data_IF_159300191750
#
_entry.id   IF_159300191750
#
_cell.length_a   1.000
_cell.length_b   1.000
_cell.length_c   1.000
_cell.angle_alpha   90.00
_cell.angle_beta   90.00
_cell.angle_gamma   90.00
#
_symmetry.space_group_name_H-M   'P 1'
#
loop_
_entity.id
_entity.type
_entity.pdbx_description
1 polymer ?
#
# COMPACT_ATOMS: atom_id res chain seq x y z
N UNK A 1 2.81 -15.58 -34.30
CA UNK A 1 3.25 -16.46 -32.99
C UNK A 1 1.98 -16.88 -32.59
N UNK A 2 1.58 -18.32 -31.90
CA UNK A 2 0.97 -18.85 -31.43
C UNK A 2 -0.02 -18.18 -30.33
N UNK A 3 -1.01 -18.18 -29.93
CA UNK A 3 -1.93 -17.46 -28.74
C UNK A 3 -0.80 -17.97 -27.27
N UNK A 4 -0.49 -19.38 -26.65
CA UNK A 4 0.70 -19.31 -25.77
C UNK A 4 2.09 -18.56 -26.31
N UNK A 5 2.39 -18.74 -27.28
CA UNK A 5 3.55 -18.03 -27.59
C UNK A 5 3.74 -16.34 -27.12
N UNK A 6 2.35 -15.78 -27.72
CA UNK A 6 1.89 -14.02 -27.03
C UNK A 6 1.44 -14.40 -25.69
N UNK A 7 1.25 -15.12 -24.99
CA UNK A 7 1.00 -14.96 -23.52
C UNK A 7 2.07 -15.18 -22.81
N UNK A 8 3.00 -16.32 -23.15
CA UNK A 8 4.58 -16.10 -22.66
C UNK A 8 5.14 -14.88 -23.07
N UNK A 9 5.50 -14.55 -24.37
CA UNK A 9 6.20 -12.88 -23.91
C UNK A 9 5.46 -11.92 -23.39
N UNK A 10 4.07 -11.94 -23.21
CA UNK A 10 3.48 -11.29 -22.26
C UNK A 10 3.79 -11.39 -20.62
N UNK A 11 3.93 -12.66 -20.25
CA UNK A 11 4.62 -12.77 -18.78
C UNK A 11 5.81 -12.38 -18.79
N UNK A 12 6.62 -12.71 -19.63
CA UNK A 12 7.99 -12.92 -19.82
C UNK A 12 8.75 -10.85 -19.82
N UNK A 13 7.63 -10.05 -20.54
CA UNK A 13 7.44 -8.77 -20.21
C UNK A 13 7.32 -8.15 -18.77
N UNK A 14 6.20 -8.51 -18.38
CA UNK A 14 5.24 -7.91 -17.24
C UNK A 14 6.38 -8.40 -16.29
N UNK A 15 7.41 -9.83 -15.90
CA UNK A 15 8.33 -10.05 -15.22
C UNK A 15 9.48 -9.36 -15.05
N UNK A 16 9.78 -8.63 -16.15
CA UNK A 16 10.80 -7.62 -16.64
C UNK A 16 10.53 -6.23 -15.87
N UNK A 17 9.40 -6.02 -16.32
CA UNK A 17 8.73 -4.10 -16.04
C UNK A 17 8.84 -4.46 -14.56
N UNK A 18 8.26 -5.43 -14.09
CA UNK A 18 7.99 -5.39 -12.84
C UNK A 18 9.28 -5.10 -11.62
N UNK A 19 10.27 -5.90 -12.04
CA UNK A 19 11.35 -6.03 -11.04
C UNK A 19 12.79 -6.18 -12.06
N UNK A 20 13.20 -5.00 -12.82
CA UNK A 20 14.60 -4.46 -13.51
C UNK A 20 15.89 -4.73 -12.33
N UNK A 21 15.89 -5.42 -11.51
CA UNK A 21 16.63 -4.83 -10.23
C UNK A 21 18.38 -4.44 -11.01
N UNK A 22 18.76 -5.31 -12.06
CA UNK A 22 20.11 -5.28 -12.88
C UNK A 22 19.92 -3.80 -13.05
N UNK A 23 18.81 -2.98 -13.57
CA UNK A 23 19.53 -1.91 -13.92
C UNK A 23 19.24 -0.64 -13.10
N UNK A 24 19.99 0.02 -12.40
CA UNK A 24 19.52 1.19 -11.31
C UNK A 24 18.36 2.08 -11.90
N UNK A 25 18.11 2.22 -13.00
CA UNK A 25 16.88 3.09 -13.79
C UNK A 25 15.48 2.26 -14.42
N UNK A 26 16.22 1.14 -14.22
CA UNK A 26 15.03 0.02 -14.62
C UNK A 26 13.75 0.03 -14.01
N UNK A 27 13.00 -0.44 -14.75
CA UNK A 27 10.99 -0.34 -14.05
C UNK A 27 11.07 -0.94 -12.97
N UNK A 28 10.63 -0.52 -11.89
CA UNK A 28 9.92 -0.87 -10.78
C UNK A 28 8.23 -1.42 -10.13
N UNK A 29 7.59 -1.50 -11.19
CA UNK A 29 6.13 -1.39 -11.31
C UNK A 29 5.57 -2.45 -10.26
N UNK A 30 6.47 -3.12 -8.99
CA UNK A 30 6.12 -3.47 -7.91
C UNK A 30 5.99 -2.65 -6.82
N UNK A 31 6.44 -1.72 -6.78
CA UNK A 31 7.02 -0.73 -5.68
C UNK A 31 6.33 0.61 -5.74
N UNK A 32 5.72 0.68 -7.42
CA UNK A 32 5.28 1.91 -7.83
C UNK A 32 3.30 1.87 -8.06
N UNK A 33 2.70 0.37 -8.55
CA UNK A 33 1.81 0.09 -8.82
C UNK A 33 0.41 0.54 -7.99
N UNK A 34 0.62 0.35 -6.59
CA UNK A 34 -0.15 0.79 -5.52
C UNK A 34 -0.41 2.00 -5.16
N UNK A 35 0.05 2.93 -5.67
CA UNK A 35 0.13 4.42 -6.13
C UNK A 35 -0.80 4.75 -6.99
N UNK A 36 -1.27 4.42 -7.79
CA UNK A 36 -2.38 4.18 -8.55
C UNK A 36 -3.46 5.05 -7.95
N UNK A 37 -4.32 5.65 -9.34
CA UNK A 37 -5.67 6.93 -8.69
C UNK A 37 -6.65 5.83 -8.86
N UNK A 38 -6.45 4.68 -10.13
CA UNK A 38 -7.52 4.02 -10.26
C UNK A 38 -7.23 2.81 -10.71
N UNK A 39 -7.99 1.57 -10.33
CA UNK A 39 -7.00 0.17 -10.94
C UNK A 39 -8.25 -0.62 -11.81
N UNK A 40 -7.77 -0.41 -12.87
CA UNK A 40 -8.62 -1.24 -14.04
C UNK A 40 -8.31 -2.82 -14.09
N UNK A 41 -9.29 -3.65 -14.74
CA UNK A 41 -9.18 -4.76 -14.93
C UNK A 41 -9.13 -4.90 -16.39
N UNK A 42 -8.30 -5.40 -17.05
CA UNK A 42 -7.65 -5.47 -18.32
C UNK A 42 -8.87 -6.46 -18.91
N UNK A 43 -10.03 -7.32 -18.54
CA UNK A 43 -10.24 -8.79 -19.03
C UNK A 43 -11.09 -8.39 -19.87
N UNK A 44 -12.30 -7.66 -20.49
CA UNK A 44 -12.73 -7.55 -21.52
C UNK A 44 -13.07 -5.86 -21.83
N UNK A 45 -13.43 -5.66 -23.18
CA UNK A 45 -13.24 -4.08 -23.52
C UNK A 45 -14.39 -3.30 -22.44
N UNK A 46 -15.59 -3.87 -22.43
CA UNK A 46 -16.80 -3.40 -22.21
C UNK A 46 -16.26 -2.72 -20.37
N UNK A 47 -15.95 -3.77 -19.39
CA UNK A 47 -15.77 -3.70 -18.00
C UNK A 47 -14.61 -2.24 -18.20
N UNK A 48 -14.02 -2.43 -19.10
CA UNK A 48 -12.59 -1.44 -18.91
C UNK A 48 -13.47 -0.29 -19.42
N UNK A 49 -13.92 0.00 -20.36
CA UNK A 49 -14.77 0.88 -20.36
C UNK A 49 -15.97 1.71 -19.32
N UNK A 50 -16.57 0.69 -19.06
CA UNK A 50 -17.47 1.20 -17.43
C UNK A 50 -16.67 1.69 -16.49
N UNK A 51 -15.65 1.09 -16.27
CA UNK A 51 -14.65 1.42 -15.23
C UNK A 51 -13.83 2.51 -15.39
N UNK A 52 -13.82 3.00 -16.57
CA UNK A 52 -12.85 4.04 -17.10
C UNK A 52 -13.61 5.84 -17.25
N UNK A 53 -15.11 5.39 -17.54
CA UNK A 53 -15.97 6.16 -17.61
C UNK A 53 -16.43 6.67 -16.41
N UNK A 54 -16.62 5.50 -15.61
CA UNK A 54 -17.36 5.66 -14.17
C UNK A 54 -15.99 6.61 -13.31
N UNK A 55 -15.08 6.37 -13.37
CA UNK A 55 -13.74 6.73 -13.07
C UNK A 55 -13.52 8.52 -13.14
N UNK A 56 -13.67 8.76 -14.48
CA UNK A 56 -13.55 10.08 -15.55
C UNK A 56 -14.79 10.94 -15.06
N UNK A 57 -15.75 10.38 -14.77
CA UNK A 57 -17.14 10.71 -14.22
C UNK A 57 -16.99 11.51 -12.66
N UNK A 58 -16.84 10.59 -12.11
CA UNK A 58 -16.90 10.42 -10.39
C UNK A 58 -15.39 11.93 -10.40
N UNK A 59 -14.54 11.46 -11.10
CA UNK A 59 -13.07 12.46 -11.24
C UNK A 59 -13.11 14.01 -11.33
N UNK A 60 -14.33 14.30 -12.07
CA UNK A 60 -15.03 15.42 -12.80
C UNK A 60 -16.08 15.87 -11.90
N UNK A 61 -16.62 14.95 -10.75
CA UNK A 61 -17.34 15.74 -9.55
C UNK A 61 -18.75 15.23 -10.27
N UNK A 62 -19.12 14.28 -10.75
CA UNK A 62 -20.26 13.67 -11.17
C UNK A 62 -21.38 13.76 -9.66
N UNK A 63 -22.31 14.16 -9.25
CA UNK A 63 -22.87 14.23 -8.42
C UNK A 63 -24.17 12.76 -8.53
N UNK A 64 -24.51 12.20 -9.26
CA UNK A 64 -25.31 10.72 -9.69
C UNK A 64 -24.34 9.46 -9.08
N UNK A 65 -22.69 9.73 -9.05
CA UNK A 65 -21.79 8.44 -8.41
C UNK A 65 -21.90 8.60 -7.20
N UNK A 66 -21.71 7.18 -6.40
CA UNK A 66 -21.07 7.35 -5.31
C UNK A 66 -20.13 5.70 -5.08
N UNK A 67 -19.47 5.77 -4.29
CA UNK A 67 -18.55 4.50 -4.45
C UNK A 67 -19.16 2.86 -4.60
N UNK A 68 -18.42 2.16 -4.73
CA UNK A 68 -18.99 0.98 -4.95
C UNK A 68 -18.57 0.02 -3.30
N UNK A 69 -19.15 -0.50 -3.00
CA UNK A 69 -18.54 -1.60 -1.91
C UNK A 69 -17.13 -1.39 -1.83
N UNK A 70 -16.18 -1.86 -3.08
CA UNK A 70 -14.72 -2.54 -2.48
C UNK A 70 -14.19 -1.09 -2.85
N UNK A 71 -14.47 0.22 -3.41
CA UNK A 71 -14.03 0.66 -2.76
C UNK A 71 -14.20 1.89 -1.65
N UNK A 72 -15.11 1.33 -0.73
CA UNK A 72 -15.58 1.48 0.54
C UNK A 72 -14.91 0.89 1.19
N UNK A 73 -15.00 -0.26 1.26
CA UNK A 73 -14.23 -1.26 1.72
C UNK A 73 -12.60 -1.10 1.96
N UNK A 74 -12.07 -1.16 0.84
CA UNK A 74 -10.60 -0.67 0.70
C UNK A 74 -10.42 0.59 1.37
N UNK A 75 -10.94 1.47 1.37
CA UNK A 75 -10.73 2.70 1.73
C UNK A 75 -10.38 2.37 3.40
N UNK A 76 -11.27 1.94 3.73
CA UNK A 76 -11.36 1.96 5.32
C UNK A 76 -10.73 0.78 5.78
N UNK A 77 -9.84 0.24 4.70
CA UNK A 77 -9.13 -0.66 5.29
C UNK A 77 -7.58 0.11 5.54
N UNK A 78 -7.81 1.13 4.21
CA UNK A 78 -6.11 1.97 3.97
C UNK A 78 -6.39 3.46 5.30
N UNK A 79 -7.84 3.47 5.75
CA UNK A 79 -7.95 4.72 6.85
C UNK A 79 -7.37 3.91 7.99
N UNK A 80 -7.55 2.32 7.87
CA UNK A 80 -7.48 1.64 9.46
C UNK A 80 -5.69 1.64 9.73
N UNK A 81 -4.83 1.14 8.27
CA UNK A 81 -3.84 1.54 8.27
C UNK A 81 -3.01 2.50 9.07
N UNK A 82 -3.27 3.79 8.76
CA UNK A 82 -3.01 4.73 9.56
C UNK A 82 -2.28 4.97 10.68
N UNK A 83 -3.00 3.95 11.82
CA UNK A 83 -2.84 3.53 12.92
C UNK A 83 -1.98 3.10 13.43
N UNK A 84 -1.27 2.38 12.42
CA UNK A 84 0.05 1.23 12.67
C UNK A 84 1.63 2.43 12.76
N UNK A 85 1.99 2.20 13.88
CA UNK A 85 3.38 2.59 13.97
C UNK A 85 4.56 1.31 13.34
N UNK A 86 4.07 0.64 12.76
CA UNK A 86 4.86 -0.44 12.04
C UNK A 86 6.31 -0.07 11.51
N UNK A 87 7.41 -0.26 11.81
CA UNK A 87 8.67 -0.12 11.41
C UNK A 87 8.86 0.16 9.61
N UNK A 88 8.38 -1.62 9.30
CA UNK A 88 8.68 -1.76 7.81
C UNK A 88 7.68 -1.19 7.05
N UNK A 89 6.51 -0.84 7.39
CA UNK A 89 5.44 -0.34 6.63
C UNK A 89 4.07 -0.38 7.56
N UNK A 90 2.78 0.35 7.00
CA UNK A 90 1.77 0.59 7.37
C UNK A 90 0.40 -0.54 6.63
N UNK A 91 0.04 -1.15 7.48
CA UNK A 91 -0.72 -1.99 6.71
C UNK A 91 -2.30 -2.48 7.31
N UNK A 92 -3.08 -2.42 6.66
CA UNK A 92 -4.28 -2.53 7.10
C UNK A 92 -5.42 -2.91 6.55
N UNK A 93 -6.21 -3.60 7.77
CA UNK A 93 -7.76 -4.79 7.24
C UNK A 93 -9.03 -4.42 7.68
N UNK A 94 -9.94 -4.98 7.31
CA UNK A 94 -11.14 -4.23 7.25
C UNK A 94 -12.25 -5.56 6.80
N UNK A 95 -12.64 -6.03 7.78
CA UNK A 95 -13.75 -7.45 7.69
C UNK A 95 -14.93 -6.81 7.58
N UNK A 96 -15.46 -7.39 6.43
CA UNK A 96 -17.03 -6.33 6.10
C UNK A 96 -18.23 -8.02 5.93
N UNK A 97 -19.24 -7.60 6.53
CA UNK A 97 -20.84 -8.44 6.63
C UNK A 97 -20.69 -8.96 4.92
N UNK A 98 -21.07 -9.75 4.29
CA UNK A 98 -21.89 -10.03 2.94
C UNK A 98 -22.80 -9.12 2.11
N UNK A 99 -23.35 -7.93 2.92
CA UNK A 99 -23.69 -7.06 3.01
C UNK A 99 -23.11 -5.56 2.90
N UNK A 100 -22.28 -5.48 2.75
CA UNK A 100 -20.93 -4.46 3.03
C UNK A 100 -21.57 -3.60 4.20
N UNK A 101 -21.53 -4.03 5.51
CA UNK A 101 -21.06 -3.73 6.74
C UNK A 101 -19.73 -3.90 7.74
N UNK A 102 -19.49 -3.16 8.37
CA UNK A 102 -18.22 -3.34 8.76
C UNK A 102 -18.07 -4.05 10.13
N UNK A 103 -17.75 -5.23 9.67
CA UNK A 103 -17.70 -6.28 10.90
C UNK A 103 -16.44 -5.87 12.24
N UNK A 104 -15.38 -5.85 12.03
CA UNK A 104 -13.73 -5.26 12.56
C UNK A 104 -13.01 -4.51 11.53
N UNK A 105 -11.73 -3.96 12.25
CA UNK A 105 -11.06 -2.90 11.93
C UNK A 105 -9.44 -3.82 12.25
N UNK A 106 -8.25 -3.41 11.71
CA UNK A 106 -6.89 -4.60 12.10
C UNK A 106 -5.81 -3.67 11.36
N UNK A 107 -4.81 -3.31 11.84
CA UNK A 107 -3.83 -2.75 11.53
C UNK A 107 -2.65 -3.61 12.05
N UNK A 108 -1.67 -3.48 11.52
CA UNK A 108 -0.31 -4.00 12.21
C UNK A 108 0.51 -3.58 13.24
N UNK A 109 0.47 -4.20 14.49
CA UNK A 109 0.37 -3.31 15.63
C UNK A 109 0.53 -4.37 16.91
N UNK A 110 1.51 -3.87 17.86
CA UNK A 110 2.10 -4.70 18.84
C UNK A 110 0.88 -4.79 19.63
N UNK A 111 0.50 -6.41 20.06
CA UNK A 111 -0.56 -6.77 20.89
C UNK A 111 -0.60 -6.25 22.11
N UNK A 112 -1.35 -5.96 23.27
CA UNK A 112 -1.64 -5.63 24.33
C UNK A 112 -1.80 -6.66 25.23
N UNK A 113 -1.67 -6.97 26.15
CA UNK A 113 -2.24 -8.04 27.38
C UNK A 113 -3.58 -7.36 27.89
N UNK A 114 -4.24 -8.44 28.06
CA UNK A 114 -5.88 -8.11 28.39
C UNK A 114 -6.66 -8.10 27.06
N UNK A 115 -6.09 -8.27 25.81
CA UNK A 115 -6.09 -8.25 24.11
C UNK A 115 -6.52 -6.85 23.65
N UNK A 116 -6.65 -6.59 22.21
CA UNK A 116 -6.44 -6.04 21.25
C UNK A 116 -4.68 -5.41 21.60
N UNK A 117 -4.69 -4.16 20.50
CA UNK A 117 -3.13 -3.51 20.42
C UNK A 117 -3.32 -2.66 21.05
N UNK A 118 -1.87 -2.22 21.16
CA UNK A 118 -1.28 -0.64 21.87
C UNK A 118 -1.99 0.28 20.96
N UNK A 119 -2.14 1.37 21.92
CA UNK A 119 -2.50 2.69 21.48
C UNK A 119 -1.86 3.97 21.48
N UNK A 120 -2.08 5.22 21.09
CA UNK A 120 -0.90 6.48 21.39
C UNK A 120 -1.59 7.07 22.89
N UNK A 121 -2.70 6.69 23.18
CA UNK A 121 -3.34 7.29 24.93
C UNK A 121 -3.38 5.84 25.55
N UNK A 122 -2.47 4.71 25.30
CA UNK A 122 -1.94 4.31 26.68
C UNK A 122 -0.83 4.46 27.15
N UNK A 123 -0.98 4.48 28.47
CA UNK A 123 0.55 4.98 29.37
C UNK A 123 1.36 4.35 29.85
N UNK A 124 1.28 3.04 29.21
CA UNK A 124 2.40 2.94 29.46
C UNK A 124 2.40 1.71 28.01
N UNK A 125 2.35 2.16 26.84
CA UNK A 125 2.86 1.67 25.32
C UNK A 125 4.27 1.06 24.82
N UNK A 126 4.07 -0.46 24.90
CA UNK A 126 5.25 -1.41 24.56
C UNK A 126 5.12 -1.36 23.16
N UNK A 127 5.07 -0.77 22.09
CA UNK A 127 5.19 -0.99 20.98
C UNK A 127 7.08 -1.27 20.50
N UNK A 128 7.26 -1.43 19.39
CA UNK A 128 8.39 -1.83 18.79
C UNK A 128 9.13 -0.34 18.71
N UNK A 129 8.36 0.93 18.09
CA UNK A 129 9.00 2.08 18.54
C UNK A 129 9.05 2.54 19.55
N UNK A 130 8.19 2.20 20.64
CA UNK A 130 8.41 2.71 21.81
C UNK A 130 9.34 2.14 22.91
N UNK A 131 9.37 1.11 22.55
CA UNK A 131 10.89 -0.12 23.26
C UNK A 131 12.23 0.63 22.28
N UNK A 132 12.18 0.88 21.03
CA UNK A 132 13.59 1.41 20.10
C UNK A 132 13.99 0.07 19.98
N UNK A 133 13.15 -0.87 20.02
CA UNK A 133 14.01 -2.13 19.08
C UNK A 133 12.98 -2.90 18.04
N UNK A 134 13.84 -3.77 17.12
CA UNK A 134 13.31 -4.75 16.35
C UNK A 134 13.68 -5.66 16.61
N UNK A 135 12.77 -6.65 17.29
CA UNK A 135 12.90 -8.09 17.41
C UNK A 135 13.28 -8.41 16.27
N UNK A 136 12.32 -8.62 15.74
CA UNK A 136 12.82 -9.61 14.13
C UNK A 136 14.06 -9.48 13.49
N UNK A 137 14.77 -8.45 13.26
CA UNK A 137 16.07 -7.51 12.94
C UNK A 137 16.81 -8.63 13.59
N UNK A 138 16.62 -8.52 15.28
CA UNK A 138 17.60 -8.89 16.09
C UNK A 138 17.56 -10.77 15.50
N UNK A 139 16.53 -11.43 15.78
CA UNK A 139 16.54 -12.66 16.11
C UNK A 139 16.75 -13.29 14.64
N UNK A 140 16.72 -12.91 13.32
CA UNK A 140 17.18 -13.15 11.99
C UNK A 140 18.51 -13.08 12.42
N UNK A 141 19.24 -12.06 12.53
CA UNK A 141 21.06 -11.70 12.65
C UNK A 141 21.34 -12.72 13.76
N UNK A 142 20.53 -13.26 14.62
CA UNK A 142 20.71 -14.79 15.39
C UNK A 142 21.32 -15.89 15.11
N UNK A 143 20.03 -15.60 14.30
CA UNK A 143 19.44 -17.55 13.65
C UNK A 143 20.48 -17.53 12.03
N UNK A 144 21.19 -16.24 11.63
CA UNK A 144 22.01 -16.27 10.64
C UNK A 144 23.38 -16.76 11.32
N UNK A 145 23.87 -16.15 12.70
CA UNK A 145 24.95 -15.95 12.87
C UNK A 145 25.31 -17.13 13.34
N UNK A 146 24.00 -18.25 14.38
CA UNK A 146 24.25 -19.36 14.87
C UNK A 146 24.34 -20.75 13.85
N UNK A 147 23.74 -20.37 12.69
CA UNK A 147 23.96 -21.27 11.50
C UNK A 147 25.30 -20.93 10.73
N UNK A 148 26.09 -19.80 11.06
CA UNK A 148 27.63 -19.80 10.72
C UNK A 148 28.49 -20.03 11.72
N UNK A 149 28.34 -19.78 13.02
CA UNK A 149 28.71 -20.80 13.77
C UNK A 149 28.76 -22.37 13.87
N UNK A 150 27.82 -23.05 13.65
CA UNK A 150 27.43 -24.01 13.41
C UNK A 150 28.47 -24.88 12.54
N UNK A 151 28.00 -24.34 11.08
CA UNK A 151 29.31 -24.27 9.90
C UNK A 151 30.62 -24.26 10.56
N UNK A 152 31.11 -23.26 10.93
CA UNK A 152 32.28 -23.11 11.56
C UNK A 152 32.68 -24.06 13.00
N UNK A 153 31.93 -24.75 13.35
CA UNK A 153 32.31 -25.98 14.50
C UNK A 153 32.50 -27.45 13.72
N UNK A 154 31.68 -27.55 12.86
CA UNK A 154 32.02 -28.52 11.49
C UNK A 154 32.91 -28.51 10.50
N UNK A 155 33.91 -27.90 10.84
CA UNK A 155 35.01 -27.54 9.88
C UNK A 155 34.99 -27.15 8.41
N UNK A 156 33.47 -26.64 7.92
CA UNK A 156 33.62 -25.82 6.50
C UNK A 156 33.78 -24.66 6.03
N UNK A 157 34.59 -24.17 6.89
CA UNK A 157 35.15 -22.62 6.73
C UNK A 157 36.52 -22.87 6.04
N UNK A 158 37.36 -22.28 5.28
CA UNK A 158 38.78 -22.10 4.67
C UNK A 158 39.25 -21.66 6.24
N UNK A 159 40.26 -22.19 6.13
CA UNK A 159 41.12 -22.33 7.02
C UNK A 159 41.67 -20.85 7.69
N UNK A 160 41.24 -20.39 8.68
CA UNK A 160 41.42 -18.96 9.35
C UNK A 160 40.15 -18.10 9.41
N UNK A 161 39.00 -19.03 8.72
CA UNK A 161 38.12 -18.03 8.61
C UNK A 161 36.67 -17.86 9.61
N UNK A 162 36.71 -17.15 10.60
CA UNK A 162 35.44 -17.18 12.26
C UNK A 162 34.06 -16.60 11.38
N UNK A 163 33.18 -17.02 12.04
CA UNK A 163 31.74 -16.92 12.02
C UNK A 163 31.63 -15.26 12.12
N UNK A 164 32.34 -14.68 12.99
CA UNK A 164 32.01 -13.07 13.29
C UNK A 164 32.86 -12.29 11.95
N UNK A 165 34.01 -12.68 11.68
CA UNK A 165 34.32 -12.45 10.49
C UNK A 165 33.49 -12.37 8.95
N UNK A 166 32.91 -13.15 9.01
CA UNK A 166 32.06 -13.49 7.65
C UNK A 166 30.71 -12.81 8.07
N UNK A 167 30.06 -12.86 9.25
CA UNK A 167 28.93 -12.06 9.77
C UNK A 167 29.22 -10.66 9.98
N UNK A 168 30.08 -10.29 9.92
CA UNK A 168 30.85 -8.56 9.90
C UNK A 168 31.09 -8.25 8.47
N UNK A 169 31.43 -8.82 7.99
CA UNK A 169 31.48 -8.41 6.43
C UNK A 169 30.72 -8.06 5.58
N UNK A 170 30.84 -6.52 5.09
CA UNK A 170 30.03 -5.89 4.17
C UNK A 170 29.19 -6.35 3.34
N UNK A 171 30.04 -7.13 2.20
CA UNK A 171 29.98 -7.83 0.97
C UNK A 171 28.78 -8.97 1.74
N UNK A 172 29.52 -9.65 2.18
CA UNK A 172 28.38 -11.05 2.96
C UNK A 172 27.26 -10.16 3.61
N UNK A 173 26.94 -10.02 4.04
CA UNK A 173 25.61 -8.72 4.86
C UNK A 173 25.04 -8.14 4.17
N UNK A 174 25.63 -7.94 2.38
CA UNK A 174 24.22 -7.45 1.40
C UNK A 174 24.13 -8.92 0.67
N UNK A 175 24.94 -9.66 0.71
CA UNK A 175 24.07 -11.15 -0.13
C UNK A 175 23.51 -11.87 0.83
N UNK A 176 23.32 -11.52 2.45
CA UNK A 176 22.43 -12.46 3.32
C UNK A 176 20.79 -11.65 3.28
N UNK A 177 21.20 -10.22 3.04
CA UNK A 177 20.15 -9.07 2.63
C UNK A 177 18.84 -9.49 1.72
N UNK A 178 19.79 -9.90 0.58
CA UNK A 178 18.74 -10.82 -0.47
C UNK A 178 18.37 -12.41 -0.80
N UNK A 179 18.73 -13.41 0.78
CA UNK A 179 18.62 -14.24 0.84
C UNK A 179 17.32 -14.50 1.40
N UNK A 180 16.64 -15.78 1.43
CA UNK A 180 15.26 -16.33 1.55
C UNK A 180 15.19 -16.00 3.04
N UNK A 181 16.33 -16.13 3.59
CA UNK A 181 16.16 -16.18 5.77
C UNK A 181 16.03 -14.41 5.77
N UNK A 182 16.14 -13.76 5.06
CA UNK A 182 15.49 -12.12 5.50
C UNK A 182 14.62 -12.23 5.19
N UNK A 183 13.27 -12.81 4.32
CA UNK A 183 11.95 -12.59 4.21
C UNK A 183 11.28 -13.54 5.53
N UNK A 184 11.90 -13.44 6.81
CA UNK A 184 10.99 -13.96 7.76
C UNK A 184 11.01 -12.79 8.38
N UNK A 185 9.35 -13.07 8.96
CA UNK A 185 9.02 -11.96 9.61
C UNK A 185 7.89 -12.30 10.90
N UNK A 186 8.03 -13.62 11.06
CA UNK A 186 7.30 -14.50 12.58
C UNK A 186 7.26 -13.52 13.96
N UNK A 187 9.34 -13.22 13.96
CA UNK A 187 9.72 -12.89 15.40
C UNK A 187 9.61 -11.68 15.68
N UNK A 188 8.50 -10.72 14.82
CA UNK A 188 8.09 -9.43 15.06
C UNK A 188 7.14 -9.55 16.03
N UNK A 189 7.23 -8.47 17.26
CA UNK A 189 6.06 -8.52 18.30
C UNK A 189 4.51 -8.49 17.49
N UNK A 190 4.29 -7.51 16.32
CA UNK A 190 3.30 -6.90 15.67
C UNK A 190 2.57 -8.01 15.59
N UNK A 191 1.42 -8.12 15.75
CA UNK A 191 0.38 -9.11 14.87
C UNK A 191 -0.18 -8.48 13.62
N UNK A 192 -0.08 -9.23 12.40
CA UNK A 192 -0.66 -8.25 11.20
C UNK A 192 -2.02 -7.98 11.02
N UNK A 193 -2.48 -7.41 10.24
CA UNK A 193 -3.65 -6.61 9.91
C UNK A 193 -4.34 -7.36 10.12
N UNK A 194 -4.67 -8.44 9.42
CA UNK A 194 -5.79 -9.87 9.17
C UNK A 194 -5.98 -10.60 9.90
N UNK A 195 -4.55 -10.68 10.91
CA UNK A 195 -4.89 -11.42 12.51
C UNK A 195 -5.32 -10.21 13.94
N UNK A 196 -5.39 -9.02 13.64
CA UNK A 196 -5.68 -8.21 14.32
C UNK A 196 -7.55 -8.10 14.03
N UNK A 197 -7.60 -8.05 12.89
CA UNK A 197 -8.89 -7.88 12.39
C UNK A 197 -9.89 -9.03 12.71
N UNK A 198 -9.54 -10.06 12.73
CA UNK A 198 -9.94 -11.27 13.13
C UNK A 198 -9.99 -11.27 14.79
N UNK A 199 -9.26 -11.01 15.31
CA UNK A 199 -8.87 -11.40 16.84
C UNK A 199 -10.09 -10.31 17.58
N UNK A 200 -10.09 -9.21 16.36
CA UNK A 200 -11.18 -8.16 17.35
C UNK A 200 -12.63 -8.34 16.98
N UNK A 201 -12.44 -9.56 15.93
CA UNK A 201 -14.20 -10.00 15.58
C UNK A 201 -13.99 -11.13 16.90
N UNK A 202 -13.30 -11.73 16.77
CA UNK A 202 -13.53 -13.01 17.86
C UNK A 202 -13.42 -13.17 19.10
N UNK A 203 -13.08 -11.39 19.84
CA UNK A 203 -12.65 -10.96 21.01
C UNK A 203 -14.23 -10.21 21.30
N UNK A 204 -14.81 -9.23 19.98
CA UNK A 204 -16.03 -9.16 20.19
C UNK A 204 -17.40 -10.21 19.70
N UNK A 205 -17.15 -11.04 19.36
CA UNK A 205 -18.06 -11.82 19.72
C UNK A 205 -18.92 -11.91 17.99
N UNK A 206 -17.97 -11.22 17.35
CA UNK A 206 -18.24 -11.12 16.28
C UNK A 206 -18.15 -11.73 14.90
N UNK A 207 -19.48 -12.47 14.20
CA UNK A 207 -18.81 -13.73 13.07
C UNK A 207 -18.50 -13.29 12.18
N UNK A 208 -17.29 -14.53 11.65
CA UNK A 208 -16.25 -13.79 10.37
C UNK A 208 -16.65 -15.11 9.04
N UNK A 209 -17.62 -15.85 9.24
CA UNK A 209 -17.83 -16.79 8.41
C UNK A 209 -18.71 -16.20 7.43
N UNK A 210 -18.34 -16.23 5.64
CA UNK A 210 -18.83 -15.60 4.89
C UNK A 210 -18.34 -14.72 4.64
N UNK A 211 -17.71 -13.48 5.50
CA UNK A 211 -17.03 -12.60 5.38
C UNK A 211 -16.01 -11.67 4.16
N UNK A 212 -16.26 -10.83 3.57
CA UNK A 212 -14.99 -10.37 2.62
C UNK A 212 -14.28 -9.59 3.68
N UNK A 213 -12.90 -9.89 2.87
CA UNK A 213 -11.70 -8.92 4.34
C UNK A 213 -11.15 -8.12 3.11
N UNK A 214 -11.11 -6.76 2.87
CA UNK A 214 -10.44 -5.91 2.19
C UNK A 214 -8.85 -5.55 3.08
N UNK A 215 -7.66 -5.68 2.21
CA UNK A 215 -5.94 -5.13 2.90
C UNK A 215 -5.69 -4.46 2.04
N UNK A 216 -5.05 -3.72 2.26
CA UNK A 216 -3.71 -3.20 2.24
C UNK A 216 -3.13 -3.97 0.99
N UNK A 217 -2.55 -4.94 1.65
CA UNK A 217 -1.22 -5.48 1.06
C UNK A 217 -2.16 -7.27 0.91
N UNK A 218 -1.42 -7.76 0.06
CA UNK A 218 -1.33 -9.01 -0.31
C UNK A 218 -0.74 -9.64 1.02
N UNK A 219 -2.19 -10.83 1.54
CA UNK A 219 -2.05 -11.42 2.73
C UNK A 219 -0.74 -12.90 2.71
N UNK A 220 0.35 -12.19 3.86
CA UNK A 220 1.18 -13.33 3.79
C UNK A 220 0.45 -14.94 3.86
N UNK A 221 1.41 -16.06 4.16
CA UNK A 221 1.37 -17.53 4.18
C UNK A 221 0.29 -17.50 5.70
N UNK A 222 1.14 -17.12 6.34
CA UNK A 222 0.79 -16.85 8.30
C UNK A 222 -1.34 -16.44 8.31
N UNK A 223 -0.68 -15.23 7.77
CA UNK A 223 -2.31 -14.88 7.35
C UNK A 223 -3.57 -15.61 6.68
N UNK A 224 -2.78 -16.35 5.71
CA UNK A 224 -4.05 -16.63 4.52
C UNK A 224 -4.98 -17.14 5.04
N UNK A 225 -3.91 -18.57 6.16
CA UNK A 225 -4.20 -19.83 6.86
C UNK A 225 -5.85 -19.52 7.66
N UNK A 226 -5.17 -18.22 8.35
CA UNK A 226 -6.35 -17.76 9.32
C UNK A 226 -7.80 -17.42 8.70
N UNK A 227 -7.47 -16.74 7.55
CA UNK A 227 -8.42 -16.37 6.97
C UNK A 227 -9.67 -17.72 6.30
N UNK A 228 -8.54 -18.69 5.44
CA UNK A 228 -9.39 -19.77 5.44
C UNK A 228 -9.69 -20.37 6.93
N UNK A 229 -9.03 -20.12 7.67
CA UNK A 229 -9.79 -20.98 9.01
C UNK A 229 -11.01 -20.21 9.39
N UNK A 230 -11.09 -19.35 9.38
CA UNK A 230 -11.74 -18.15 9.78
C UNK A 230 -13.51 -18.13 8.97
N UNK A 231 -13.30 -19.12 7.72
CA UNK A 231 -14.40 -18.99 6.82
C UNK A 231 -14.53 -18.06 6.02
N UNK A 232 -13.60 -17.35 5.89
CA UNK A 232 -13.48 -15.76 5.06
C UNK A 232 -13.90 -16.40 3.86
N UNK A 233 -14.61 -15.76 2.81
CA UNK A 233 -15.16 -16.16 1.58
C UNK A 233 -14.87 -15.50 0.54
N UNK A 234 -13.73 -13.96 0.87
CA UNK A 234 -12.99 -13.33 -0.56
C UNK A 234 -12.34 -12.30 0.46
N UNK A 235 -11.38 -11.96 -0.35
CA UNK A 235 -9.76 -11.57 0.32
C UNK A 235 -9.77 -10.30 -0.84
N UNK A 236 -9.73 -8.90 -0.84
CA UNK A 236 -9.82 -7.94 -1.68
C UNK A 236 -8.08 -7.18 -1.45
N UNK A 237 -7.07 -7.09 -2.31
CA UNK A 237 -6.29 -6.57 -2.01
C UNK A 237 -5.83 -5.39 -2.41
N UNK A 238 -4.64 -4.52 -2.20
CA UNK A 238 -4.63 -3.62 -3.37
C UNK A 238 -3.25 -3.27 -4.12
N UNK A 239 -2.17 -3.65 -2.64
CA UNK A 239 -0.38 -3.98 -2.90
C UNK A 239 -0.31 -5.72 -2.95
N UNK A 240 0.49 -5.85 -4.67
CA UNK A 240 1.03 -7.44 -4.28
C UNK A 240 1.49 -8.03 -2.91
N UNK A 241 2.10 -8.97 -3.13
CA UNK A 241 3.24 -9.25 -2.01
C UNK A 241 3.67 -10.47 -2.46
N UNK A 242 4.37 -10.54 -3.77
CA UNK A 242 4.99 -11.63 -4.25
C UNK A 242 5.57 -12.93 -3.84
N UNK A 243 6.30 -12.36 -2.17
CA UNK A 243 6.49 -13.24 -1.77
C UNK A 243 6.20 -14.18 -1.16
N UNK A 244 4.37 -14.03 -0.91
CA UNK A 244 3.58 -14.89 -0.10
C UNK A 244 3.78 -16.34 -0.81
N UNK A 245 3.37 -17.28 0.50
CA UNK A 245 3.30 -18.59 -0.52
C UNK A 245 1.43 -18.80 0.07
N UNK A 246 0.39 -18.17 0.15
CA UNK A 246 -0.52 -18.45 0.55
C UNK A 246 -1.10 -18.96 -0.47
N UNK A 247 -1.18 -18.88 -1.65
CA UNK A 247 -1.92 -19.70 -2.64
C UNK A 247 -1.13 -20.84 -3.43
N UNK A 248 0.15 -21.15 -3.24
CA UNK A 248 0.92 -22.55 -3.37
C UNK A 248 0.77 -23.25 -2.39
N UNK A 249 0.92 -22.73 -0.79
CA UNK A 249 0.62 -24.33 0.34
C UNK A 249 -1.24 -24.01 0.72
N UNK A 250 -2.22 -23.50 0.02
CA UNK A 250 -3.06 -23.92 -0.54
C UNK A 250 -4.02 -23.81 -1.19
N UNK A 251 -3.32 -24.19 -1.92
CA UNK A 251 -4.17 -24.76 -3.46
C UNK A 251 -5.26 -25.53 -3.34
N UNK A 252 -5.77 -25.75 -2.37
CA UNK A 252 -6.82 -26.57 -1.87
C UNK A 252 -8.28 -25.51 -1.81
N UNK A 253 -7.53 -24.93 -1.06
CA UNK A 253 -8.60 -23.66 -0.44
C UNK A 253 -8.39 -22.69 -1.02
N UNK A 254 -7.86 -21.97 -1.95
CA UNK A 254 -7.99 -20.35 -2.24
C UNK A 254 -7.46 -20.56 -4.02
N UNK A 255 -7.97 -19.28 -4.23
CA UNK A 255 -7.47 -19.05 -5.73
C UNK A 255 -7.63 -17.76 -5.91
N UNK A 256 -6.72 -17.29 -6.87
CA UNK A 256 -6.56 -16.01 -7.32
C UNK A 256 -7.50 -15.46 -8.76
N UNK A 257 -8.04 -14.36 -8.64
CA UNK A 257 -8.93 -13.79 -9.63
C UNK A 257 -10.11 -14.59 -10.41
N UNK A 258 -10.74 -15.51 -9.81
CA UNK A 258 -11.35 -16.93 -10.62
C UNK A 258 -12.68 -16.65 -9.20
N UNK A 259 -13.47 -16.75 -9.47
CA UNK A 259 -15.08 -17.16 -9.15
C UNK A 259 -14.61 -18.38 -8.58
N UNK A 260 -15.41 -18.81 -7.25
CA UNK A 260 -15.94 -20.04 -6.63
C UNK A 260 -16.03 -20.03 -5.79
N UNK A 261 -17.21 -21.03 -5.36
CA UNK A 261 -18.18 -20.98 -4.02
C UNK A 261 -17.47 -21.84 -3.41
N UNK A 262 -16.33 -22.83 -3.37
CA UNK A 262 -15.52 -23.45 -2.47
C UNK A 262 -14.38 -23.45 -1.91
N UNK A 263 -13.51 -22.47 -2.43
CA UNK A 263 -12.52 -21.41 -1.72
C UNK A 263 -12.74 -20.08 -1.29
N UNK A 264 -11.55 -19.68 -1.04
CA UNK A 264 -11.18 -18.56 -0.87
C UNK A 264 -10.76 -17.93 -1.80
N UNK A 265 -11.60 -16.59 -2.24
CA UNK A 265 -11.28 -15.92 -3.76
C UNK A 265 -10.40 -14.64 -3.05
N UNK A 266 -9.22 -14.71 -3.81
CA UNK A 266 -8.02 -13.97 -3.81
C UNK A 266 -8.48 -13.09 -4.68
N UNK A 267 -8.82 -11.47 -4.94
CA UNK A 267 -8.80 -10.25 -6.17
C UNK A 267 -8.12 -9.29 -5.65
N UNK A 268 -7.66 -8.79 -7.17
CA UNK A 268 -6.93 -7.90 -7.01
C UNK A 268 -8.16 -6.32 -6.80
N UNK A 269 -8.09 -5.13 -6.11
CA UNK A 269 -8.45 -3.97 -5.60
C UNK A 269 -9.09 -3.85 -7.63
N UNK A 270 -10.09 -3.44 -7.78
CA UNK A 270 -10.65 -2.92 -8.83
C UNK A 270 -11.83 -1.41 -8.63
N UNK A 271 -11.38 0.10 -9.10
CA UNK A 271 -11.76 1.25 -8.88
C UNK A 271 -10.89 2.07 -8.56
N UNK A 272 -11.52 3.29 -7.73
CA UNK A 272 -11.30 4.47 -7.40
C UNK A 272 -10.01 4.19 -6.05
N UNK A 273 -8.75 4.38 -6.37
CA UNK A 273 -7.79 3.99 -4.73
C UNK A 273 -8.34 4.90 -3.87
N UNK A 274 -7.67 4.10 -2.60
CA UNK A 274 -8.11 4.80 -1.44
C UNK A 274 -7.58 6.18 -1.40
N UNK A 275 -6.71 6.49 -2.18
CA UNK A 275 -5.51 7.76 -1.88
C UNK A 275 -6.66 9.03 -2.87
N UNK A 276 -7.30 8.79 -3.83
CA UNK A 276 -8.70 9.04 -4.34
C UNK A 276 -10.05 9.36 -3.82
N UNK A 277 -10.20 8.50 -2.79
CA UNK A 277 -11.51 8.12 -2.42
C UNK A 277 -12.19 8.92 -2.13
N UNK A 278 -11.63 10.32 -0.56
CA UNK A 278 -12.03 10.82 -0.33
C UNK A 278 -11.85 12.70 -1.46
N UNK A 279 -10.76 12.68 -1.89
CA UNK A 279 -11.04 13.54 -2.73
C UNK A 279 -12.27 14.05 -3.84
N UNK A 280 -12.58 13.14 -4.53
CA UNK A 280 -13.65 12.55 -5.30
C UNK A 280 -14.93 12.30 -4.63
N UNK A 281 -15.25 11.91 -3.42
CA UNK A 281 -16.45 11.42 -2.40
C UNK A 281 -16.98 12.60 -1.65
N UNK A 282 -16.22 13.06 -0.91
CA UNK A 282 -16.37 14.03 -0.39
C UNK A 282 -17.20 15.17 -0.67
N UNK A 283 -18.34 15.49 -0.18
CA UNK A 283 -19.11 16.48 -1.20
C UNK A 283 -19.47 17.17 0.23
N UNK A 284 -19.93 18.79 0.01
CA UNK A 284 -21.07 19.19 1.00
C UNK A 284 -22.31 19.49 0.94
N UNK A 285 -22.96 19.53 -0.63
CA UNK A 285 -24.23 19.57 -0.96
C UNK A 285 -24.07 19.00 -2.59
N UNK A 286 -25.07 18.37 -3.26
CA UNK A 286 -25.43 17.75 -4.29
C UNK A 286 -26.81 18.63 -4.84
N UNK A 287 -27.07 19.47 -4.34
CA UNK A 287 -28.49 20.24 -4.48
C UNK A 287 -27.94 21.52 -5.47
N UNK A 288 -29.26 21.55 -6.30
CA UNK A 288 -28.93 23.37 -6.58
C UNK A 288 -29.63 24.36 -6.33
N UNK A 289 -29.36 25.57 -6.77
CA UNK A 289 -29.81 26.39 -6.02
C UNK A 289 -31.10 26.81 -5.80
N UNK A 290 -31.59 25.80 -6.67
CA UNK A 290 -33.30 26.31 -7.03
C UNK A 290 -34.15 24.81 -5.87
N UNK A 291 -33.05 24.04 -5.76
CA UNK A 291 -33.39 23.07 -4.85
C UNK A 291 -33.80 21.70 -5.59
N UNK A 292 -33.49 21.84 -6.86
CA UNK A 292 -32.85 20.35 -7.90
C UNK A 292 -31.84 19.96 -7.94
N UNK A 293 -31.61 18.62 -8.26
CA UNK A 293 -30.43 17.84 -8.55
C UNK A 293 -29.33 18.59 -8.98
N UNK A 294 -28.37 18.92 -8.63
CA UNK A 294 -27.27 19.33 -9.52
C UNK A 294 -26.30 18.16 -9.82
N UNK A 295 -26.25 17.97 -11.47
CA UNK A 295 -26.00 16.95 -12.09
C UNK A 295 -24.37 17.02 -11.92
N UNK A 296 -23.52 17.96 -11.54
CA UNK A 296 -21.99 18.22 -11.29
C UNK A 296 -21.61 19.25 -10.22
N UNK A 297 -21.07 18.40 -9.18
CA UNK A 297 -20.60 19.25 -7.81
C UNK A 297 -20.11 20.51 -7.91
N UNK A 298 -19.66 21.24 -8.98
CA UNK A 298 -19.25 22.59 -8.98
C UNK A 298 -19.76 23.18 -10.11
N UNK A 299 -21.18 23.08 -10.48
CA UNK A 299 -22.39 22.80 -11.63
C UNK A 299 -21.63 22.43 -13.31
N UNK A 300 -20.23 22.72 -13.56
CA UNK A 300 -20.00 21.78 -14.36
C UNK A 300 -19.00 20.76 -14.07
N UNK A 301 -18.31 20.14 -15.30
CA UNK A 301 -17.47 19.24 -14.98
C UNK A 301 -15.80 19.98 -14.44
N UNK A 302 -15.83 19.45 -13.41
CA UNK A 302 -14.24 19.78 -12.62
C UNK A 302 -13.76 18.92 -12.22
N UNK A 303 -12.59 18.44 -12.44
CA UNK A 303 -11.40 17.34 -11.90
C UNK A 303 -11.27 18.50 -10.40
N UNK A 304 -11.88 16.82 -9.26
CA UNK A 304 -11.51 16.93 -7.97
C UNK A 304 -10.08 16.51 -7.28
N UNK A 305 -9.54 17.40 -7.44
CA UNK A 305 -8.07 17.61 -7.06
C UNK A 305 -7.57 18.97 -6.77
N UNK A 306 -7.04 18.59 -4.96
CA UNK A 306 -6.63 19.90 -4.75
C UNK A 306 -5.23 20.52 -5.50
N UNK A 307 -5.28 21.24 -5.87
CA UNK A 307 -4.35 22.15 -7.02
C UNK A 307 -3.18 22.29 -5.43
N UNK A 308 -2.31 21.03 -4.95
CA UNK A 308 -1.19 21.51 -3.86
C UNK A 308 -0.11 22.14 -4.26
N UNK A 309 0.10 22.73 -5.13
CA UNK A 309 1.17 23.88 -5.32
C UNK A 309 1.64 24.61 -6.59
N UNK A 310 2.66 25.64 -6.49
CA UNK A 310 2.71 25.74 -7.96
C UNK A 310 3.59 24.65 -9.02
N UNK A 311 2.66 24.69 -10.29
CA UNK A 311 3.37 23.63 -11.22
C UNK A 311 4.80 24.08 -11.40
N UNK A 312 5.61 22.79 -11.77
CA UNK A 312 6.98 22.82 -11.71
C UNK A 312 7.68 24.20 -12.50
N UNK A 313 6.66 24.55 -13.55
CA UNK A 313 6.52 25.68 -14.32
C UNK A 313 7.43 26.72 -13.25
N UNK A 314 6.09 27.15 -12.28
CA UNK A 314 6.17 28.35 -11.66
C UNK A 314 7.69 27.94 -11.05
N UNK A 315 8.31 26.89 -10.22
CA UNK A 315 9.75 26.93 -9.72
C UNK A 315 10.69 26.67 -10.68
N UNK A 316 10.47 26.36 -11.90
CA UNK A 316 11.66 26.45 -13.22
C UNK A 316 11.43 28.00 -13.30
N UNK A 317 10.85 29.01 -13.31
CA UNK A 317 11.06 30.10 -13.55
C UNK A 317 12.00 31.22 -12.05
N UNK A 318 11.60 30.57 -11.36
CA UNK A 318 12.05 30.88 -10.09
C UNK A 318 13.44 30.41 -9.76
N UNK A 319 14.02 29.08 -10.41
CA UNK A 319 15.22 28.51 -10.37
C UNK A 319 16.06 29.13 -11.50
N UNK A 320 14.99 29.24 -12.70
CA UNK A 320 16.05 29.79 -13.69
C UNK A 320 16.42 31.49 -13.30
N UNK A 321 15.62 32.06 -13.03
CA UNK A 321 15.72 33.48 -12.11
C UNK A 321 16.63 33.67 -11.81
N UNK A 322 16.84 32.54 -10.60
CA UNK A 322 18.13 32.53 -9.44
C UNK A 322 19.53 32.46 -10.25
N UNK A 323 19.74 31.13 -11.26
CA UNK A 323 20.53 30.93 -12.34
C UNK A 323 20.88 32.11 -12.89
N UNK A 324 20.29 33.06 -13.50
CA UNK A 324 20.42 34.00 -14.41
C UNK A 324 21.47 35.24 -13.43
N UNK A 325 21.03 35.31 -12.38
CA UNK A 325 21.46 36.06 -11.76
C UNK A 325 22.49 35.87 -11.12
N UNK A 326 23.10 35.24 -10.87
CA UNK A 326 24.04 34.00 -10.38
C UNK A 326 25.19 34.36 -11.50
N UNK A 327 24.26 33.76 -12.43
CA UNK A 327 25.55 33.98 -13.91
C UNK A 327 25.49 35.30 -14.38
N UNK A 328 25.01 36.62 -14.29
CA UNK A 328 24.93 37.98 -14.64
C UNK A 328 25.96 38.09 -13.69
N UNK A 329 25.63 38.34 -12.60
CA UNK A 329 27.13 38.60 -11.47
C UNK A 329 28.28 37.72 -12.08
N UNK A 330 28.09 36.64 -11.71
CA UNK A 330 29.90 35.58 -12.45
C UNK A 330 30.49 36.80 -13.90
N UNK A 331 29.67 37.39 -14.52
CA UNK A 331 30.02 38.26 -16.42
C UNK A 331 29.76 39.51 -15.99
N UNK A 332 29.54 40.30 -14.95
CA UNK A 332 29.75 40.89 -14.48
C UNK A 332 28.85 42.16 -15.06
N UNK A 333 27.30 41.67 -15.14
CA UNK A 333 26.19 42.13 -16.07
C UNK A 333 25.33 42.90 -14.96
N UNK A 334 24.94 43.57 -14.74
CA UNK A 334 23.83 44.66 -13.96
C UNK A 334 22.84 44.13 -13.98
N UNK A 335 22.39 43.11 -13.04
CA UNK A 335 20.71 42.79 -13.11
C UNK A 335 19.81 44.17 -12.16
N UNK A 336 18.54 43.95 -12.73
CA UNK A 336 18.01 45.55 -11.91
C UNK A 336 17.20 44.65 -10.89
N UNK A 337 16.86 45.42 -10.04
CA UNK A 337 16.50 45.06 -8.34
C UNK A 337 15.28 44.50 -8.76
N UNK A 338 14.78 43.28 -8.95
CA UNK A 338 12.97 43.00 -9.43
C UNK A 338 12.38 42.87 -7.76
N UNK A 339 12.60 44.11 -6.95
CA UNK A 339 11.84 44.18 -6.15
C UNK A 339 10.26 44.93 -6.13
N UNK A 340 9.21 44.91 -5.85
CA UNK A 340 7.53 45.02 -6.07
C UNK A 340 7.13 45.16 -7.53
N UNK A 341 6.68 43.92 -7.59
CA UNK A 341 5.84 43.41 -8.71
C UNK A 341 4.71 41.93 -8.24
N UNK A 342 3.70 42.92 -6.75
CA UNK A 342 2.97 42.21 -6.63
C UNK A 342 2.45 41.00 -5.58
N UNK A 343 2.31 41.28 -4.13
CA UNK A 343 2.13 40.04 -3.71
C UNK A 343 1.13 39.39 -4.29
N UNK A 344 1.47 38.14 -5.24
CA UNK A 344 -0.01 36.64 -5.22
C UNK A 344 -0.79 36.67 -4.31
N UNK A 345 -2.34 36.92 -4.02
CA UNK A 345 -2.94 37.45 -2.91
C UNK A 345 -3.27 36.10 -1.83
N UNK A 346 -2.59 35.73 -0.79
CA UNK A 346 -3.64 35.13 0.10
C UNK A 346 -5.16 34.69 -0.56
N UNK A 347 -4.85 33.93 -1.16
CA UNK A 347 -6.36 33.18 -2.16
C UNK A 347 -6.63 31.84 -1.00
N UNK A 348 -6.40 32.11 0.98
CA UNK A 348 -7.30 31.45 1.37
C UNK A 348 -8.61 31.32 1.51
N UNK A 349 -9.38 30.30 0.88
CA UNK A 349 -10.81 30.07 1.38
C UNK A 349 -10.86 30.03 2.89
N UNK A 350 -11.56 31.63 3.49
CA UNK A 350 -12.05 31.41 4.96
C UNK A 350 -13.10 30.54 5.26
N UNK A 351 -13.30 28.93 6.04
CA UNK A 351 -13.82 28.07 5.88
C UNK A 351 -15.00 28.48 7.34
N UNK A 352 -15.75 28.51 6.61
CA UNK A 352 -17.17 29.50 7.67
C UNK A 352 -17.87 27.84 7.36
#
# INVERSE_FOLDING_TARGET
MTPQQCADAAKELVELDMFERTDPHGQRIDEVFHLGDAFIHGKNEETIRETIERFVHAFFGKNSISPTRDEYGSYIAASASLRSLDLARQVGAAVFSPKGEVISLGCNEVPKFGGGTYWTDDGDAHRDYDDGIDPNRTEKNRIIYDFLNTLQGAGLFKDGLTADELFSDPNVRKKIKDAAVSDITEFGRMAHAEMTALCDAARLGRPTAGATVFVTTFPCHNCAKHLVAAGVKRVVFIEPYPKSKALDLHEDATVLDEKNEKKVVFEHFVGISPRRYRDIFEKSSRRGKDGSLADWYHSEPMPLLEDKGPSYIWYEESAVLTTLVELAKEFGVEVPDLESGGAAGDGSPSIA
#
